data_IF_891543726662
#
_entry.id   IF_891543726662
#
_cell.length_a   1.000
_cell.length_b   1.000
_cell.length_c   1.000
_cell.angle_alpha   90.00
_cell.angle_beta   90.00
_cell.angle_gamma   90.00
#
_symmetry.space_group_name_H-M   'P 1'
#
loop_
_entity.id
_entity.type
_entity.pdbx_description
1 polymer ?
#
# COMPACT_ATOMS: atom_id res chain seq x y z
N UNK A 1 57.33 57.96 -10.89
CA UNK A 1 57.82 56.04 -10.43
C UNK A 1 56.26 55.73 -11.20
N UNK A 2 55.91 55.72 -12.43
CA UNK A 2 54.80 55.30 -13.21
C UNK A 2 54.30 53.88 -13.67
N UNK A 3 53.73 53.21 -12.99
CA UNK A 3 53.68 51.51 -13.14
C UNK A 3 53.19 51.38 -14.35
N UNK A 4 52.94 51.09 -15.45
CA UNK A 4 52.17 50.46 -16.53
C UNK A 4 51.94 48.70 -16.41
N UNK A 5 50.37 48.90 -15.95
CA UNK A 5 49.80 47.92 -15.89
C UNK A 5 49.23 47.08 -17.59
N UNK A 6 50.12 46.36 -18.29
CA UNK A 6 49.70 45.77 -19.39
C UNK A 6 48.44 45.02 -19.32
N UNK A 7 47.64 45.10 -20.02
CA UNK A 7 45.96 43.99 -19.53
C UNK A 7 46.19 42.97 -20.72
N UNK A 8 46.60 41.24 -20.50
CA UNK A 8 46.17 40.50 -21.62
C UNK A 8 44.79 39.89 -21.32
N UNK A 9 43.99 40.78 -23.01
CA UNK A 9 42.85 40.09 -23.40
C UNK A 9 43.23 38.33 -23.55
N UNK A 10 42.55 37.86 -22.64
CA UNK A 10 42.33 36.75 -23.09
C UNK A 10 41.01 36.16 -23.75
N UNK A 11 41.38 35.19 -25.24
CA UNK A 11 40.44 35.16 -26.05
C UNK A 11 39.70 33.62 -25.25
N UNK A 12 38.48 33.81 -25.03
CA UNK A 12 37.73 32.54 -24.59
C UNK A 12 36.91 32.32 -25.87
N UNK A 13 37.53 30.55 -26.60
CA UNK A 13 37.09 30.12 -27.29
C UNK A 13 35.53 29.43 -26.64
N UNK A 14 34.47 29.83 -27.26
CA UNK A 14 33.13 29.30 -26.61
C UNK A 14 32.86 27.91 -27.77
N UNK A 15 33.24 26.83 -27.50
CA UNK A 15 33.00 25.68 -27.65
C UNK A 15 31.10 25.58 -27.72
N UNK A 16 30.52 25.62 -28.48
CA UNK A 16 29.40 25.48 -28.65
C UNK A 16 28.56 23.60 -28.67
N UNK A 17 28.76 23.18 -27.85
CA UNK A 17 27.97 21.43 -27.70
C UNK A 17 26.95 21.49 -28.14
N UNK A 18 26.79 21.29 -29.49
CA UNK A 18 24.93 21.13 -29.31
C UNK A 18 24.93 19.51 -29.30
N UNK A 19 24.37 19.66 -28.07
CA UNK A 19 24.04 18.21 -27.66
C UNK A 19 22.54 17.89 -28.34
N UNK A 20 22.74 16.95 -29.45
CA UNK A 20 21.59 16.26 -30.10
C UNK A 20 20.73 15.50 -28.81
N UNK A 21 19.77 16.48 -28.49
CA UNK A 21 18.85 15.61 -27.73
C UNK A 21 18.19 14.65 -28.75
N UNK A 22 18.58 13.44 -28.60
CA UNK A 22 17.83 12.24 -29.45
C UNK A 22 16.11 12.69 -27.90
N UNK A 23 15.37 13.21 -28.36
CA UNK A 23 14.39 13.30 -27.49
C UNK A 23 13.23 11.77 -28.09
N UNK A 24 13.77 10.87 -26.51
CA UNK A 24 12.68 10.17 -26.86
C UNK A 24 10.83 10.52 -26.92
N UNK A 25 10.28 10.13 -27.82
CA UNK A 25 9.19 10.36 -28.32
C UNK A 25 8.23 9.43 -27.02
N UNK A 26 7.71 10.09 -26.26
CA UNK A 26 7.14 9.83 -25.28
C UNK A 26 5.52 9.77 -26.15
N UNK A 27 5.26 8.55 -26.55
CA UNK A 27 4.12 8.31 -27.27
C UNK A 27 2.85 8.91 -26.30
N UNK A 28 2.43 9.88 -26.94
CA UNK A 28 0.97 10.15 -26.64
C UNK A 28 -0.02 9.02 -25.42
N UNK A 29 -0.08 8.50 -25.03
CA UNK A 29 -0.84 7.63 -24.48
C UNK A 29 -2.14 7.70 -24.12
N UNK A 30 -2.99 8.41 -25.14
CA UNK A 30 -4.10 8.90 -24.42
C UNK A 30 -4.98 7.96 -24.21
N UNK A 31 -5.68 7.84 -23.54
CA UNK A 31 -6.97 6.53 -22.95
C UNK A 31 -7.88 6.66 -23.92
N UNK A 32 -7.39 6.59 -25.14
CA UNK A 32 -8.14 6.49 -26.55
C UNK A 32 -8.99 5.08 -26.80
N UNK A 33 -10.29 4.86 -27.34
CA UNK A 33 -10.74 3.92 -27.95
C UNK A 33 -9.93 2.89 -28.79
N UNK A 34 -8.66 3.38 -28.79
CA UNK A 34 -7.83 3.01 -30.08
C UNK A 34 -7.70 1.31 -29.63
N UNK A 35 -6.85 0.43 -30.34
CA UNK A 35 -6.20 -0.99 -30.30
C UNK A 35 -4.89 -0.29 -29.99
N UNK A 36 -3.89 -1.12 -29.55
CA UNK A 36 -2.41 -1.29 -29.58
C UNK A 36 -2.25 -2.70 -29.89
N UNK A 37 -1.22 -3.33 -30.70
CA UNK A 37 -0.96 -4.52 -31.08
C UNK A 37 0.55 -4.31 -30.84
N UNK A 38 1.24 -5.00 -29.68
CA UNK A 38 2.49 -5.92 -29.53
C UNK A 38 3.32 -6.63 -29.81
N UNK A 39 4.27 -6.67 -30.55
CA UNK A 39 4.35 -8.05 -31.55
C UNK A 39 6.09 -8.37 -31.23
N UNK A 40 5.74 -9.31 -31.31
CA UNK A 40 7.30 -10.29 -31.30
C UNK A 40 7.87 -10.38 -29.66
N UNK A 41 6.46 -10.52 -28.92
CA UNK A 41 7.52 -10.44 -27.49
C UNK A 41 7.36 -11.77 -26.46
N UNK A 42 8.65 -11.69 -25.53
CA UNK A 42 8.65 -13.05 -24.88
C UNK A 42 7.37 -12.31 -23.67
N UNK A 43 6.63 -12.89 -23.27
CA UNK A 43 5.07 -12.60 -22.82
C UNK A 43 5.48 -13.42 -21.00
N UNK A 44 5.49 -12.85 -20.30
CA UNK A 44 5.67 -13.43 -18.83
C UNK A 44 4.02 -13.93 -18.47
N UNK A 45 3.44 -14.66 -18.45
CA UNK A 45 1.77 -14.50 -17.97
C UNK A 45 1.68 -14.96 -16.75
N UNK A 46 2.60 -15.80 -16.42
CA UNK A 46 2.46 -15.61 -14.45
C UNK A 46 1.63 -16.90 -14.13
N UNK A 47 0.65 -17.26 -14.87
CA UNK A 47 -0.11 -18.56 -14.55
C UNK A 47 -0.07 -19.29 -15.47
N UNK A 48 0.63 -18.89 -17.39
CA UNK A 48 0.51 -19.66 -18.34
C UNK A 48 1.94 -19.85 -18.76
N UNK A 49 2.85 -19.93 -18.00
CA UNK A 49 4.50 -20.06 -18.09
C UNK A 49 4.80 -18.66 -19.26
N UNK A 50 5.97 -18.81 -19.87
CA UNK A 50 6.36 -17.87 -20.89
C UNK A 50 6.29 -17.84 -22.34
N UNK A 51 5.43 -17.18 -22.73
CA UNK A 51 5.37 -17.38 -24.38
C UNK A 51 6.76 -16.49 -25.23
N UNK A 52 6.98 -17.33 -26.17
CA UNK A 52 8.11 -16.95 -26.78
C UNK A 52 7.45 -16.40 -28.40
N UNK A 53 8.05 -15.02 -29.05
CA UNK A 53 7.64 -14.71 -30.34
C UNK A 53 6.35 -14.76 -30.34
N UNK A 54 5.58 -14.09 -29.44
CA UNK A 54 4.07 -14.05 -29.11
C UNK A 54 3.47 -12.42 -29.44
N UNK A 55 2.44 -12.32 -29.95
CA UNK A 55 1.74 -11.03 -30.08
C UNK A 55 0.58 -10.39 -29.10
N UNK A 56 0.54 -9.43 -28.54
CA UNK A 56 -0.78 -8.88 -27.66
C UNK A 56 -1.47 -8.23 -28.33
N UNK A 57 -2.59 -8.49 -28.41
CA UNK A 57 -3.93 -7.13 -29.02
C UNK A 57 -4.26 -6.65 -27.80
N UNK A 58 -4.36 -5.23 -27.64
CA UNK A 58 -5.23 -4.86 -26.85
C UNK A 58 -6.72 -3.28 -27.66
N UNK A 59 -7.46 -3.85 -27.01
CA UNK A 59 -8.74 -3.06 -27.47
C UNK A 59 -9.41 -2.23 -26.45
N UNK A 60 -9.65 -1.39 -26.23
CA UNK A 60 -10.57 -0.79 -25.36
C UNK A 60 -10.45 -0.67 -23.89
N UNK A 61 -8.45 -1.23 -23.75
CA UNK A 61 -7.80 -1.36 -22.71
C UNK A 61 -8.04 -2.16 -21.79
N UNK A 62 -8.12 -3.25 -22.76
CA UNK A 62 -8.62 -4.52 -22.23
C UNK A 62 -7.61 -5.59 -22.95
N UNK A 63 -7.50 -7.00 -23.09
CA UNK A 63 -6.56 -8.14 -23.81
C UNK A 63 -7.58 -8.79 -24.56
N UNK A 64 -7.40 -8.14 -25.51
CA UNK A 64 -8.59 -8.77 -26.89
C UNK A 64 -7.62 -10.27 -27.40
N UNK A 65 -6.52 -10.32 -27.91
CA UNK A 65 -5.72 -11.69 -28.40
C UNK A 65 -4.27 -11.83 -27.74
N UNK A 66 -4.01 -12.79 -27.64
CA UNK A 66 -3.34 -13.28 -27.32
C UNK A 66 -2.36 -14.64 -28.32
N UNK A 67 -1.48 -14.11 -29.33
CA UNK A 67 -1.38 -15.15 -30.13
C UNK A 67 -0.07 -14.84 -31.27
N UNK A 68 0.67 -16.26 -31.79
CA UNK A 68 1.29 -15.41 -32.93
C UNK A 68 1.22 -14.66 -34.14
N UNK A 69 1.78 -13.75 -34.97
CA UNK A 69 1.32 -13.49 -36.12
C UNK A 69 0.15 -12.77 -36.19
N UNK A 70 -0.30 -11.82 -35.13
CA UNK A 70 -1.75 -11.03 -35.23
C UNK A 70 -1.65 -10.08 -36.49
N UNK A 71 -2.90 -9.83 -36.71
CA UNK A 71 -3.05 -8.63 -37.48
C UNK A 71 -3.88 -7.84 -36.74
N UNK A 72 -2.88 -6.32 -37.10
CA UNK A 72 -3.27 -5.20 -36.44
C UNK A 72 -4.79 -4.29 -37.15
N UNK A 73 -5.88 -4.01 -35.89
CA UNK A 73 -6.94 -3.37 -36.60
C UNK A 73 -6.63 -2.22 -37.42
N UNK A 74 -7.09 -1.68 -38.30
CA UNK A 74 -6.93 -0.71 -39.47
C UNK A 74 -6.78 0.77 -38.09
N UNK A 75 -5.96 1.74 -38.47
CA UNK A 75 -5.86 2.52 -36.95
C UNK A 75 -4.94 2.02 -35.61
N UNK A 76 -4.71 0.91 -35.69
CA UNK A 76 -3.86 0.44 -34.05
C UNK A 76 -2.29 1.07 -33.90
N UNK A 77 -2.18 1.11 -32.66
CA UNK A 77 -0.78 1.41 -32.83
C UNK A 77 0.23 -0.17 -32.44
N UNK A 78 0.93 -0.05 -33.65
CA UNK A 78 1.99 -1.42 -33.73
C UNK A 78 3.09 -0.98 -32.87
N UNK A 79 3.59 -2.10 -31.75
CA UNK A 79 4.90 -1.64 -30.96
C UNK A 79 6.01 -3.31 -31.13
N UNK A 80 6.46 -2.80 -31.83
CA UNK A 80 7.85 -3.59 -32.04
C UNK A 80 8.11 -4.20 -30.68
N UNK A 81 7.85 -5.04 -30.13
CA UNK A 81 8.64 -6.03 -28.94
C UNK A 81 9.65 -6.97 -29.22
N UNK A 82 10.62 -7.75 -30.09
CA UNK A 82 11.22 -8.13 -30.34
C UNK A 82 12.56 -8.11 -29.51
N UNK A 83 12.81 -9.15 -28.78
CA UNK A 83 14.11 -9.05 -27.71
C UNK A 83 13.22 -8.76 -26.45
N UNK A 84 12.26 -8.26 -26.41
CA UNK A 84 11.77 -7.45 -25.07
C UNK A 84 10.65 -8.54 -23.87
N UNK A 85 10.80 -8.50 -23.06
CA UNK A 85 10.02 -8.66 -22.33
C UNK A 85 8.41 -8.33 -22.23
N UNK A 86 7.41 -8.76 -21.54
CA UNK A 86 5.95 -8.32 -21.26
C UNK A 86 5.62 -8.84 -20.34
N UNK A 87 5.19 -7.91 -18.97
CA UNK A 87 4.56 -8.85 -18.45
C UNK A 87 3.11 -7.90 -17.47
N UNK A 88 2.28 -8.50 -17.25
CA UNK A 88 1.42 -7.55 -16.04
C UNK A 88 2.35 -6.58 -15.50
N UNK A 89 1.36 -5.38 -14.60
CA UNK A 89 2.00 -4.55 -14.12
C UNK A 89 1.72 -4.77 -12.83
N UNK A 90 2.81 -4.52 -12.53
CA UNK A 90 3.52 -4.50 -11.21
C UNK A 90 2.46 -4.34 -10.27
N UNK A 91 1.61 -5.00 -9.09
CA UNK A 91 0.78 -4.53 -7.89
C UNK A 91 1.61 -4.75 -6.88
N UNK A 92 2.05 -2.87 -6.20
CA UNK A 92 2.38 -3.26 -4.78
C UNK A 92 1.61 -3.13 -3.63
N UNK A 93 1.77 -4.29 -2.90
CA UNK A 93 0.35 -4.42 -1.87
C UNK A 93 0.73 -3.36 -0.46
N UNK A 94 1.74 -2.71 -0.53
CA UNK A 94 1.73 -1.93 0.55
C UNK A 94 2.89 -0.85 -0.05
N UNK A 95 2.35 0.26 0.39
CA UNK A 95 3.17 1.45 -0.08
C UNK A 95 2.51 3.05 0.65
N UNK A 96 3.26 3.90 1.37
CA UNK A 96 3.38 5.62 1.50
C UNK A 96 3.53 6.40 0.33
N UNK A 97 3.53 5.84 -0.59
CA UNK A 97 3.74 6.87 -1.91
C UNK A 97 2.51 8.19 -2.19
N UNK A 98 2.65 9.39 -2.78
CA UNK A 98 1.98 9.96 -3.18
C UNK A 98 0.71 10.96 -1.70
N UNK A 99 1.39 10.85 -0.61
CA UNK A 99 1.00 11.05 0.56
C UNK A 99 1.93 12.14 1.40
N UNK A 100 1.79 13.32 1.23
CA UNK A 100 2.91 13.87 2.70
C UNK A 100 2.58 13.80 4.11
N UNK A 101 1.31 13.15 4.41
CA UNK A 101 1.65 12.77 6.07
C UNK A 101 0.76 11.18 6.18
N UNK A 102 1.18 10.24 6.59
CA UNK A 102 0.94 8.92 5.84
C UNK A 102 0.13 8.32 7.57
N UNK A 103 0.42 9.17 8.78
CA UNK A 103 0.23 8.83 10.23
C UNK A 103 -0.88 9.96 10.47
N UNK A 104 -1.86 10.20 11.20
CA UNK A 104 -2.67 10.62 12.26
C UNK A 104 -2.32 9.68 13.92
N UNK A 105 -1.00 10.28 13.91
CA UNK A 105 -0.65 9.23 15.35
C UNK A 105 -0.85 10.21 16.56
N UNK A 106 -2.22 11.03 16.69
CA UNK A 106 -2.57 11.98 18.04
C UNK A 106 -3.24 11.08 18.87
N UNK A 107 -3.94 10.11 18.28
CA UNK A 107 -4.97 9.02 19.60
C UNK A 107 -4.42 7.48 18.61
N UNK A 108 -4.82 6.73 20.38
CA UNK A 108 -4.53 5.27 19.93
C UNK A 108 -5.43 4.64 18.90
N UNK A 109 -6.64 5.04 18.47
CA UNK A 109 -7.87 4.50 17.35
C UNK A 109 -8.05 5.95 16.70
N UNK A 110 -7.58 5.59 15.20
CA UNK A 110 -8.35 6.87 14.29
C UNK A 110 -8.85 6.31 13.24
N UNK A 111 -9.70 5.37 13.24
CA UNK A 111 -9.95 4.49 12.32
C UNK A 111 -10.97 5.11 11.01
N UNK A 112 -11.29 6.52 11.39
CA UNK A 112 -12.28 7.64 10.89
C UNK A 112 -11.70 7.95 9.78
N UNK A 113 -10.25 8.48 10.00
CA UNK A 113 -8.89 9.21 9.18
C UNK A 113 -9.22 8.21 7.43
N UNK A 114 -8.54 8.67 6.50
CA UNK A 114 -8.93 8.39 5.19
C UNK A 114 -7.57 8.83 4.38
N UNK A 115 -6.70 7.89 4.27
CA UNK A 115 -6.11 7.86 3.04
C UNK A 115 -5.59 8.87 1.89
N UNK A 116 -7.52 8.52 1.39
CA UNK A 116 -7.67 9.34 0.10
C UNK A 116 -7.73 10.66 0.31
N UNK A 117 -8.06 11.38 1.81
CA UNK A 117 -8.07 12.96 1.59
C UNK A 117 -6.61 14.00 1.86
N UNK A 118 -5.43 13.01 1.73
CA UNK A 118 -4.34 12.95 1.64
C UNK A 118 -3.36 13.06 0.25
N UNK A 119 -4.23 12.74 -0.60
CA UNK A 119 -3.22 11.92 -1.65
C UNK A 119 -3.15 12.71 -2.93
N UNK A 120 -1.52 13.26 -3.15
CA UNK A 120 -1.11 14.22 -4.27
C UNK A 120 -1.21 13.67 -5.23
N UNK A 121 -2.26 13.86 -6.16
CA UNK A 121 -2.03 12.39 -7.79
C UNK A 121 -1.20 13.29 -8.68
N UNK A 122 -0.70 14.15 -8.23
CA UNK A 122 0.84 14.85 -9.45
C UNK A 122 1.68 14.85 -8.76
N UNK A 123 2.28 14.07 -7.56
CA UNK A 123 3.54 13.72 -6.65
C UNK A 123 4.39 12.68 -7.98
N UNK A 124 5.60 13.20 -8.14
CA UNK A 124 7.10 12.38 -8.71
C UNK A 124 6.81 11.01 -8.38
N UNK A 125 6.89 10.45 -7.37
CA UNK A 125 6.88 9.34 -7.06
C UNK A 125 6.07 7.86 -7.74
N UNK A 126 4.94 8.55 -8.28
CA UNK A 126 3.91 7.84 -9.26
C UNK A 126 4.91 7.65 -10.69
N UNK A 127 5.66 9.11 -11.33
CA UNK A 127 6.76 8.86 -12.47
C UNK A 127 7.59 7.49 -12.19
N UNK A 128 8.41 7.56 -10.99
CA UNK A 128 9.25 6.97 -10.81
C UNK A 128 8.57 5.01 -10.69
N UNK A 129 7.74 5.30 -10.11
CA UNK A 129 7.41 4.04 -9.79
C UNK A 129 6.61 3.12 -11.48
N UNK A 130 6.02 4.45 -12.10
CA UNK A 130 5.53 3.72 -13.30
C UNK A 130 6.84 3.15 -14.45
N UNK A 131 7.86 3.82 -14.41
CA UNK A 131 9.01 3.76 -14.95
C UNK A 131 9.88 2.24 -14.21
N UNK A 132 9.33 2.15 -12.88
CA UNK A 132 9.51 0.86 -12.86
C UNK A 132 8.94 -0.73 -13.11
N UNK A 133 8.11 -0.21 -13.69
CA UNK A 133 6.69 -1.01 -13.80
C UNK A 133 5.23 -1.50 -12.78
N UNK A 134 5.40 -0.36 -11.82
CA UNK A 134 4.50 -0.40 -10.89
C UNK A 134 3.33 0.03 -11.52
N UNK A 135 1.85 -0.49 -11.63
CA UNK A 135 0.85 0.21 -11.94
C UNK A 135 -0.37 0.14 -11.05
N UNK A 136 -0.10 -0.42 -9.66
CA UNK A 136 -1.29 -0.74 -9.20
C UNK A 136 -0.73 -0.04 -7.55
N UNK A 137 -1.24 0.27 -6.56
CA UNK A 137 -0.46 0.14 -5.28
C UNK A 137 -1.93 0.45 -4.12
N UNK A 138 -1.60 -0.27 -2.99
CA UNK A 138 -2.58 -0.18 -2.03
C UNK A 138 -1.36 0.64 -0.76
N UNK A 139 -2.35 2.08 -0.80
CA UNK A 139 -1.78 2.99 0.01
C UNK A 139 -2.56 2.68 1.71
N UNK A 140 -1.64 2.20 2.36
CA UNK A 140 -1.85 2.10 3.44
C UNK A 140 -1.48 3.69 4.77
N UNK A 141 -2.39 3.38 5.78
CA UNK A 141 -1.99 4.43 7.34
C UNK A 141 -0.60 3.65 7.58
N UNK A 142 -0.16 4.58 7.76
CA UNK A 142 1.22 4.38 8.85
C UNK A 142 1.17 3.71 9.90
N UNK A 143 2.57 3.06 10.31
CA UNK A 143 2.55 2.60 11.67
C UNK A 143 2.25 3.09 13.23
N UNK A 144 1.84 4.31 13.42
CA UNK A 144 1.75 5.02 14.64
C UNK A 144 0.63 4.71 15.74
N UNK A 145 -0.05 4.62 15.69
CA UNK A 145 -0.81 3.83 16.44
C UNK A 145 -1.59 2.53 15.87
N UNK A 146 -1.81 2.00 17.00
CA UNK A 146 -2.53 0.53 17.16
C UNK A 146 -3.83 0.43 15.89
N UNK A 147 -5.04 1.32 16.16
CA UNK A 147 -6.03 1.44 15.02
C UNK A 147 -5.69 2.60 14.29
N UNK A 148 -5.29 2.61 13.40
CA UNK A 148 -4.65 3.69 11.95
C UNK A 148 -5.90 3.92 11.35
N UNK A 149 -5.40 4.48 10.07
CA UNK A 149 -6.84 5.01 9.07
C UNK A 149 -6.88 3.92 8.07
N UNK A 150 -8.12 4.33 7.05
CA UNK A 150 -8.58 3.08 6.25
C UNK A 150 -7.41 4.06 4.81
N UNK A 151 -7.29 2.70 4.59
CA UNK A 151 -6.10 2.41 3.24
C UNK A 151 -7.38 2.86 1.61
N UNK A 152 -6.41 3.28 0.85
CA UNK A 152 -6.63 3.15 -0.48
C UNK A 152 -6.11 2.23 -1.95
N UNK A 153 -7.02 2.11 -2.40
CA UNK A 153 -5.89 1.03 -3.63
C UNK A 153 -6.26 1.54 -4.91
N UNK A 154 -5.16 1.80 -5.71
CA UNK A 154 -4.85 2.97 -6.75
C UNK A 154 -4.59 2.66 -8.42
N UNK A 155 -5.37 2.97 -8.66
CA UNK A 155 -4.09 2.69 -10.49
C UNK A 155 -3.55 3.82 -10.76
N UNK A 156 -1.80 4.12 -10.66
CA UNK A 156 -1.06 4.99 -11.32
C UNK A 156 -1.56 5.75 -12.40
N UNK A 157 -2.24 6.60 -12.57
CA UNK A 157 -2.67 7.82 -13.60
C UNK A 157 -2.26 9.00 -13.21
N UNK A 158 -1.07 9.45 -13.07
CA UNK A 158 -0.58 10.64 -13.27
C UNK A 158 -0.75 11.79 -13.52
N UNK A 159 -1.37 12.84 -13.08
CA UNK A 159 -2.40 14.24 -13.36
C UNK A 159 -3.79 14.15 -13.57
N UNK A 160 -4.36 12.86 -12.88
CA UNK A 160 -5.16 12.49 -12.78
C UNK A 160 -6.01 12.60 -11.46
N UNK A 161 -7.37 12.78 -11.33
CA UNK A 161 -7.95 13.17 -10.05
C UNK A 161 -7.73 12.19 -9.21
N UNK A 162 -7.73 11.93 -7.70
CA UNK A 162 -7.98 10.78 -6.74
C UNK A 162 -8.90 9.93 -7.11
N UNK A 163 -10.18 10.08 -7.54
CA UNK A 163 -11.11 9.43 -7.41
C UNK A 163 -11.18 8.52 -8.66
N UNK A 164 -10.48 9.28 -9.99
CA UNK A 164 -10.19 8.50 -11.21
C UNK A 164 -9.23 7.34 -11.26
N UNK A 165 -8.23 7.82 -10.12
CA UNK A 165 -6.95 6.72 -9.84
C UNK A 165 -7.48 5.31 -8.53
N UNK A 166 -8.98 5.90 -8.40
CA UNK A 166 -9.64 4.81 -7.23
C UNK A 166 -9.42 3.42 -8.41
N UNK A 167 -9.15 2.22 -7.49
CA UNK A 167 -8.99 1.06 -8.26
C UNK A 167 -10.33 0.41 -7.91
N UNK A 168 -11.48 0.03 -9.45
CA UNK A 168 -12.41 0.14 -9.06
C UNK A 168 -12.81 -1.62 -8.63
N UNK A 169 -13.81 -1.64 -7.42
CA UNK A 169 -14.06 -2.62 -6.97
C UNK A 169 -13.10 -3.35 -5.96
N UNK A 170 -11.94 -2.88 -5.67
CA UNK A 170 -11.03 -3.03 -4.52
C UNK A 170 -12.32 -2.94 -3.37
N UNK A 171 -11.58 -3.57 -2.66
CA UNK A 171 -12.43 -3.94 -1.23
C UNK A 171 -11.80 -2.68 -0.15
N UNK A 172 -12.56 -2.27 0.50
CA UNK A 172 -12.32 -0.87 1.80
C UNK A 172 -11.65 -2.09 2.66
N UNK A 173 -10.45 -1.37 2.97
CA UNK A 173 -9.22 -1.67 3.95
C UNK A 173 -9.14 -0.72 5.31
N UNK A 174 -8.39 -1.28 6.42
CA UNK A 174 -7.91 -0.29 7.39
C UNK A 174 -6.75 -1.16 7.50
N UNK A 175 -5.46 0.07 8.31
CA UNK A 175 -4.05 -0.28 8.61
C UNK A 175 -4.40 -0.33 10.44
N UNK A 176 -3.98 -1.54 10.42
CA UNK A 176 -3.40 -2.09 12.37
C UNK A 176 -2.12 -1.61 12.52
N UNK A 177 -1.83 -1.69 13.33
CA UNK A 177 0.04 -1.66 13.63
C UNK A 177 0.16 -2.11 15.56
N UNK A 178 1.20 -2.80 15.13
CA UNK A 178 1.27 -3.53 16.40
C UNK A 178 3.13 -3.07 16.66
N UNK A 179 3.86 -3.70 17.99
CA UNK A 179 5.30 -3.11 17.96
C UNK A 179 5.85 -2.14 18.54
N UNK A 180 6.78 -2.00 18.38
CA UNK A 180 7.72 -0.94 19.04
C UNK A 180 7.60 0.43 17.91
N UNK A 181 6.82 0.69 17.18
CA UNK A 181 6.10 2.16 16.21
C UNK A 181 5.38 2.46 16.94
N UNK A 182 4.16 1.91 17.50
CA UNK A 182 2.94 1.99 18.22
C UNK A 182 3.69 2.90 19.64
N UNK A 183 4.29 1.67 20.42
CA UNK A 183 4.28 2.06 22.04
C UNK A 183 5.73 3.85 22.05
N UNK A 184 6.09 3.74 20.81
CA UNK A 184 6.99 4.95 20.16
C UNK A 184 8.38 4.88 21.65
N UNK A 185 8.41 3.46 21.70
CA UNK A 185 10.32 3.39 22.53
C UNK A 185 11.03 3.90 21.92
N UNK A 186 11.39 3.77 20.48
CA UNK A 186 11.87 4.22 19.85
C UNK A 186 11.90 5.46 19.25
N UNK A 187 11.13 6.38 19.64
CA UNK A 187 10.99 8.07 19.64
C UNK A 187 11.85 8.62 20.77
N UNK A 188 13.24 8.24 20.75
CA UNK A 188 14.26 9.21 21.83
C UNK A 188 13.68 10.43 21.74
N UNK A 189 13.30 10.86 22.09
CA UNK A 189 13.02 12.78 22.05
C UNK A 189 14.22 12.89 22.52
N UNK A 190 15.45 13.69 22.36
CA UNK A 190 16.17 14.06 22.87
C UNK A 190 15.27 15.20 23.95
N UNK A 191 15.83 15.15 24.91
CA UNK A 191 14.98 15.23 26.05
C UNK A 191 15.95 17.33 25.56
N UNK A 192 15.50 18.08 25.08
CA UNK A 192 16.13 19.77 25.07
C UNK A 192 15.33 19.73 26.41
N UNK A 193 16.65 20.48 27.21
CA UNK A 193 16.20 21.28 28.49
C UNK A 193 15.24 22.64 28.35
N UNK A 194 14.51 22.22 29.03
CA UNK A 194 13.42 23.13 28.59
C UNK A 194 12.52 22.94 27.80
N UNK A 195 12.25 22.42 27.12
CA UNK A 195 11.25 22.12 26.48
C UNK A 195 10.75 21.12 26.81
N UNK A 196 9.08 21.28 26.99
CA UNK A 196 8.17 19.92 27.61
C UNK A 196 8.21 18.92 26.69
N UNK A 197 8.39 17.78 27.33
CA UNK A 197 7.59 16.63 26.97
C UNK A 197 6.40 16.54 26.84
N UNK A 198 6.00 16.21 25.15
CA UNK A 198 4.73 15.64 24.65
C UNK A 198 4.38 14.42 26.09
N UNK A 199 3.24 14.89 26.37
CA UNK A 199 2.68 13.64 27.16
C UNK A 199 2.77 12.05 26.31
N UNK A 200 3.11 11.03 27.01
CA UNK A 200 3.34 9.52 26.50
C UNK A 200 1.43 9.29 25.85
N UNK A 201 1.47 9.04 24.45
CA UNK A 201 -0.26 8.14 24.61
C UNK A 201 -0.42 6.94 24.85
N UNK A 202 -1.07 6.39 25.48
CA UNK A 202 -1.13 5.21 25.65
C UNK A 202 -1.29 4.21 24.55
N UNK A 203 -1.04 3.03 23.98
CA UNK A 203 -0.24 2.34 24.78
C UNK A 203 1.35 2.47 24.65
N UNK A 204 1.72 2.32 25.99
CA UNK A 204 3.22 2.76 25.55
C UNK A 204 4.00 1.28 25.99
N UNK A 205 3.55 -0.11 26.01
CA UNK A 205 3.85 -1.38 25.77
C UNK A 205 3.11 -2.07 25.06
N UNK A 206 3.46 -3.76 25.18
CA UNK A 206 2.81 -4.65 23.84
C UNK A 206 1.66 -4.72 24.49
N UNK A 207 1.62 -4.95 25.98
CA UNK A 207 0.19 -5.32 26.25
C UNK A 207 -0.80 -4.42 26.38
N UNK A 208 -0.31 -2.94 26.45
CA UNK A 208 -1.11 -1.91 26.55
C UNK A 208 -2.00 -2.12 25.00
N UNK A 209 -1.00 -2.52 24.05
CA UNK A 209 -1.71 -2.77 22.39
C UNK A 209 -2.89 -3.33 22.35
N UNK A 210 -2.74 -4.75 23.00
CA UNK A 210 -4.03 -5.49 23.11
C UNK A 210 -5.20 -5.05 23.01
N UNK A 211 -5.19 -4.96 24.83
CA UNK A 211 -6.18 -3.92 25.60
C UNK A 211 -6.72 -2.75 24.62
N UNK A 212 -5.95 -1.76 23.81
CA UNK A 212 -6.35 -0.77 22.58
C UNK A 212 -7.64 -1.81 22.27
N UNK A 213 -6.99 -2.75 21.21
CA UNK A 213 -7.38 -3.41 20.04
C UNK A 213 -9.08 -3.82 21.04
N UNK A 214 -9.19 -4.71 22.39
CA UNK A 214 -10.17 -5.51 23.21
C UNK A 214 -11.03 -4.23 22.98
N UNK A 215 -10.70 -3.00 23.77
CA UNK A 215 -11.89 -2.22 23.71
C UNK A 215 -12.40 -1.40 22.85
N UNK A 216 -11.85 -1.34 21.79
CA UNK A 216 -11.96 -0.59 20.52
C UNK A 216 -13.33 -1.27 19.96
N UNK A 217 -12.83 -2.82 19.77
CA UNK A 217 -13.79 -3.68 18.95
C UNK A 217 -15.29 -4.29 20.55
N UNK A 218 -14.72 -3.87 21.76
CA UNK A 218 -16.06 -4.11 22.53
C UNK A 218 -16.86 -3.01 22.72
N UNK A 219 -16.03 -1.80 22.36
CA UNK A 219 -17.39 -0.16 22.36
C UNK A 219 -17.92 -0.58 20.85
N UNK A 220 -17.31 -1.08 19.73
CA UNK A 220 -17.61 -1.67 17.91
C UNK A 220 -18.99 -2.43 18.16
N UNK A 221 -18.92 -3.51 19.01
CA UNK A 221 -19.84 -4.37 19.47
C UNK A 221 -21.15 -3.87 19.70
N UNK A 222 -20.92 -2.97 21.22
CA UNK A 222 -22.13 -2.23 21.98
C UNK A 222 -22.40 -1.22 20.79
N UNK A 223 -21.83 -0.65 19.92
CA UNK A 223 -22.47 0.45 19.22
C UNK A 223 -23.13 -0.39 18.05
N UNK A 224 -22.83 -1.44 17.42
CA UNK A 224 -23.45 -2.23 16.44
C UNK A 224 -24.66 -3.08 16.74
N UNK A 225 -25.24 -3.51 18.12
CA UNK A 225 -26.34 -3.96 19.25
C UNK A 225 -27.31 -2.79 19.00
N UNK A 226 -26.60 -1.51 19.71
CA UNK A 226 -27.37 -0.27 19.54
C UNK A 226 -28.45 -0.10 18.44
N UNK A 227 -27.29 0.08 17.35
CA UNK A 227 -28.01 0.23 15.89
C UNK A 227 -29.02 -1.25 15.29
N UNK A 228 -28.70 -2.58 15.79
CA UNK A 228 -29.62 -3.45 15.25
C UNK A 228 -30.61 -3.38 16.29
N UNK A 229 -30.68 -2.80 17.69
CA UNK A 229 -32.14 -2.60 17.90
C UNK A 229 -32.97 -1.86 17.49
N UNK A 230 -32.42 -0.27 17.22
CA UNK A 230 -32.96 0.50 16.50
C UNK A 230 -33.86 0.43 15.46
N UNK A 231 -32.42 -0.69 14.47
CA UNK A 231 -33.58 -1.10 12.98
C UNK A 231 -34.60 -1.94 13.53
N UNK A 232 -34.35 -2.74 14.36
CA UNK A 232 -35.56 -3.62 14.60
C UNK A 232 -36.53 -3.08 15.25
N UNK A 233 -36.94 -1.88 16.12
CA UNK A 233 -37.57 -0.87 16.40
C UNK A 233 -38.38 -0.31 15.83
N UNK A 234 -37.59 0.49 14.91
CA UNK A 234 -38.59 1.04 13.62
C UNK A 234 -39.24 0.23 13.12
N UNK A 235 -39.37 -1.35 12.67
CA UNK A 235 -40.04 -1.67 11.77
C UNK A 235 -41.56 -1.88 12.53
N UNK A 236 -41.44 -1.37 13.84
CA UNK A 236 -43.19 -1.84 14.77
C UNK A 236 -43.39 0.28 15.18
N UNK A 237 -42.64 0.41 15.65
CA UNK A 237 -42.31 1.98 15.90
C UNK A 237 -41.74 3.06 14.73
N UNK A 238 -42.48 4.31 14.20
CA UNK A 238 -41.18 4.76 13.23
C UNK A 238 -41.16 6.13 14.32
N UNK A 239 -41.56 5.94 15.26
CA UNK A 239 -40.57 7.25 16.21
C UNK A 239 -39.62 6.90 16.97
N UNK A 240 -39.23 5.77 16.81
CA UNK A 240 -38.03 5.39 17.15
C UNK A 240 -36.31 6.28 16.72
N UNK A 241 -35.92 6.92 18.09
CA UNK A 241 -34.63 7.78 17.64
C UNK A 241 -33.27 6.90 17.20
N UNK A 242 -32.59 7.15 16.40
CA UNK A 242 -31.41 6.59 16.07
C UNK A 242 -30.40 6.74 16.57
N UNK A 243 -30.07 6.12 16.89
CA UNK A 243 -28.34 6.40 17.81
C UNK A 243 -27.48 7.24 17.27
N UNK A 244 -26.47 7.54 18.01
CA UNK A 244 -25.63 8.80 17.63
C UNK A 244 -24.27 8.27 16.65
N UNK A 245 -23.98 8.88 15.44
CA UNK A 245 -23.35 8.50 15.09
C UNK A 245 -21.58 8.30 15.42
N UNK A 246 -21.04 7.43 15.34
CA UNK A 246 -19.84 7.06 15.69
C UNK A 246 -18.67 6.77 14.63
N UNK A 247 -18.33 8.04 14.61
CA UNK A 247 -17.05 7.50 13.03
C UNK A 247 -16.17 6.92 13.55
N UNK A 248 -15.42 6.83 14.72
CA UNK A 248 -14.76 5.75 15.03
C UNK A 248 -14.85 4.05 15.22
N UNK A 249 -15.97 4.44 15.49
CA UNK A 249 -16.62 2.66 15.90
C UNK A 249 -17.48 2.56 14.16
N UNK A 250 -17.77 2.59 13.58
CA UNK A 250 -18.58 2.18 11.92
C UNK A 250 -17.57 2.01 11.36
N UNK A 251 -16.33 2.35 11.40
CA UNK A 251 -15.33 0.89 10.09
C UNK A 251 -15.04 -0.54 11.09
N UNK A 252 -14.72 -0.17 12.45
CA UNK A 252 -14.52 -1.35 13.15
C UNK A 252 -15.70 -2.33 13.55
N UNK A 253 -17.13 -1.84 13.08
CA UNK A 253 -18.23 -2.55 12.79
C UNK A 253 -18.26 -3.08 10.81
N UNK A 254 -17.71 -2.25 10.49
CA UNK A 254 -17.17 -2.74 9.17
C UNK A 254 -16.42 -4.28 9.00
N UNK A 255 -15.89 -3.81 10.19
CA UNK A 255 -14.43 -5.13 9.85
C UNK A 255 -14.94 -6.19 10.45
N UNK A 256 -15.68 -6.25 11.62
CA UNK A 256 -17.08 -7.05 11.95
C UNK A 256 -17.67 -7.80 10.97
N UNK A 257 -18.46 -6.74 10.19
CA UNK A 257 -19.08 -8.09 9.22
C UNK A 257 -18.18 -7.82 7.73
N UNK A 258 -17.02 -8.50 8.19
CA UNK A 258 -16.31 -8.11 6.91
C UNK A 258 -16.53 -7.89 6.06
N UNK A 259 -16.72 -6.66 6.07
CA UNK A 259 -16.68 -5.57 4.56
C UNK A 259 -16.07 -5.16 4.11
N UNK A 260 -14.92 -4.51 5.14
CA UNK A 260 -14.06 -3.80 5.53
C UNK A 260 -12.54 -4.72 6.43
N UNK A 261 -11.43 -4.78 5.31
CA UNK A 261 -10.30 -5.79 5.18
C UNK A 261 -9.05 -5.05 6.12
N UNK A 262 -8.56 -5.81 7.47
CA UNK A 262 -7.74 -5.55 8.45
C UNK A 262 -6.17 -5.54 7.74
N UNK A 263 -5.35 -4.77 7.37
CA UNK A 263 -3.82 -4.83 7.44
C UNK A 263 -3.04 -4.33 8.46
N UNK A 264 -2.34 -5.49 8.93
CA UNK A 264 -1.49 -5.33 10.43
C UNK A 264 -0.21 -5.45 10.36
N UNK A 265 0.20 -4.00 10.22
CA UNK A 265 2.11 -4.02 10.81
C UNK A 265 1.98 -4.71 11.91
N UNK A 266 3.37 -5.76 11.51
CA UNK A 266 3.78 -6.87 12.85
C UNK A 266 4.75 -7.32 12.49
N UNK A 267 5.78 -7.26 13.35
CA UNK A 267 7.23 -8.20 13.39
C UNK A 267 7.85 -8.97 13.54
N UNK A 268 7.04 -9.25 15.42
CA UNK A 268 7.17 -10.63 16.09
C UNK A 268 6.13 -11.40 16.30
N UNK A 269 6.26 -12.25 15.95
CA UNK A 269 5.87 -14.04 15.72
C UNK A 269 4.17 -13.88 17.15
N UNK A 270 4.93 -14.03 18.57
CA UNK A 270 4.06 -13.05 19.37
C UNK A 270 2.76 -12.53 19.36
N UNK A 271 3.34 -11.15 18.62
CA UNK A 271 2.20 -10.35 18.81
C UNK A 271 1.71 -10.66 17.50
N UNK A 272 1.56 -11.26 16.50
CA UNK A 272 0.85 -11.76 15.12
C UNK A 272 -0.15 -12.81 15.59
N UNK A 273 0.29 -13.60 16.84
CA UNK A 273 -0.62 -14.44 17.24
C UNK A 273 -1.61 -14.08 18.02
N UNK A 274 -0.77 -13.25 18.82
CA UNK A 274 -2.00 -12.35 20.22
C UNK A 274 -3.13 -11.60 18.90
N UNK A 275 -2.93 -11.10 17.89
CA UNK A 275 -3.48 -10.00 16.98
C UNK A 275 -4.67 -11.52 16.27
N UNK A 276 -4.24 -12.75 15.68
CA UNK A 276 -4.97 -13.48 15.20
C UNK A 276 -6.16 -14.13 16.20
N UNK A 277 -5.69 -14.44 17.49
CA UNK A 277 -6.31 -14.70 18.38
C UNK A 277 -7.77 -13.60 18.96
N UNK A 278 -7.42 -12.42 19.14
CA UNK A 278 -8.33 -11.69 19.61
C UNK A 278 -9.33 -11.61 18.01
N UNK A 279 -8.62 -11.78 16.93
CA UNK A 279 -9.81 -11.66 15.51
C UNK A 279 -10.65 -12.39 15.56
N UNK A 280 -10.32 -13.85 16.20
CA UNK A 280 -11.02 -15.08 16.38
C UNK A 280 -12.05 -15.02 17.40
N UNK A 281 -11.58 -14.14 18.71
CA UNK A 281 -12.31 -13.80 20.13
C UNK A 281 -13.61 -13.14 19.42
N UNK A 282 -13.13 -11.77 18.57
CA UNK A 282 -14.52 -10.57 18.03
C UNK A 282 -15.17 -10.96 16.26
N UNK A 283 -14.44 -12.32 15.96
CA UNK A 283 -15.36 -12.88 15.00
C UNK A 283 -15.38 -11.89 13.52
N UNK A 284 -13.84 -11.46 13.42
CA UNK A 284 -13.23 -10.81 12.24
C UNK A 284 -11.83 -11.80 11.68
N UNK A 285 -11.64 -11.07 10.50
CA UNK A 285 -10.46 -11.68 9.95
C UNK A 285 -9.43 -10.53 9.83
N UNK A 286 -8.11 -10.70 9.73
CA UNK A 286 -6.86 -10.51 9.54
C UNK A 286 -6.80 -10.63 7.81
N UNK A 287 -6.66 -9.73 7.32
CA UNK A 287 -6.91 -9.46 6.09
C UNK A 287 -5.11 -10.14 5.35
N UNK A 288 -4.08 -9.44 6.21
CA UNK A 288 -2.81 -9.01 5.90
C UNK A 288 -2.14 -8.59 6.41
N UNK A 289 -0.81 -10.02 6.86
CA UNK A 289 0.32 -9.53 8.08
C UNK A 289 1.19 -8.71 7.23
N UNK A 290 1.52 -7.23 7.81
CA UNK A 290 2.21 -6.52 7.16
C UNK A 290 3.61 -6.34 7.53
N UNK A 291 4.68 -6.75 6.95
CA UNK A 291 6.22 -6.69 6.68
C UNK A 291 5.87 -8.64 7.64
N UNK A 292 5.74 -9.06 8.54
CA UNK A 292 5.58 -10.24 9.21
C UNK A 292 6.94 -11.04 9.67
N UNK A 293 8.15 -10.22 9.30
CA UNK A 293 9.48 -10.79 9.68
C UNK A 293 9.63 -11.93 10.64
N UNK A 294 8.74 -12.02 11.35
CA UNK A 294 8.68 -14.16 12.20
C UNK A 294 7.67 -14.92 11.70
N UNK A 295 7.18 -14.61 10.62
CA UNK A 295 5.78 -15.30 10.16
C UNK A 295 6.17 -16.81 9.71
N UNK A 296 7.20 -17.31 9.74
CA UNK A 296 8.12 -18.04 9.70
C UNK A 296 7.98 -19.46 11.03
N UNK A 297 7.82 -18.44 12.23
CA UNK A 297 8.22 -18.83 13.24
C UNK A 297 6.22 -19.49 13.47
N UNK A 298 5.68 -19.21 13.04
CA UNK A 298 3.91 -19.28 12.78
C UNK A 298 2.90 -19.27 12.06
N UNK A 299 3.61 -20.13 10.66
CA UNK A 299 3.21 -20.17 9.29
C UNK A 299 1.58 -21.34 9.57
N UNK A 300 2.33 -21.93 10.07
CA UNK A 300 0.91 -23.03 10.52
C UNK A 300 -0.63 -22.03 11.23
N UNK A 301 -0.26 -21.01 11.64
CA UNK A 301 -1.24 -20.60 12.72
C UNK A 301 -1.79 -19.62 11.44
N UNK A 302 -0.83 -18.66 10.57
CA UNK A 302 -1.30 -18.02 9.63
C UNK A 302 -2.18 -18.01 9.01
N UNK A 303 -1.60 -19.76 7.96
CA UNK A 303 -2.28 -20.45 7.09
C UNK A 303 -3.53 -21.03 7.59
N UNK A 304 -3.91 -21.82 8.82
CA UNK A 304 -5.13 -22.01 9.12
C UNK A 304 -6.37 -20.29 9.45
N UNK A 305 -5.44 -19.45 9.85
CA UNK A 305 -6.45 -18.15 9.88
C UNK A 305 -6.94 -17.98 8.58
N UNK A 306 -6.36 -18.47 7.74
CA UNK A 306 -6.71 -17.79 5.87
C UNK A 306 -5.84 -16.18 5.61
N UNK A 307 -4.99 -16.02 6.62
CA UNK A 307 -4.18 -14.95 6.61
C UNK A 307 -3.37 -14.45 5.49
N UNK A 308 -3.01 -13.76 5.06
CA UNK A 308 -2.12 -13.23 3.84
C UNK A 308 -0.70 -12.73 4.76
N UNK A 309 0.22 -12.61 4.03
CA UNK A 309 1.61 -12.03 4.50
C UNK A 309 2.31 -11.12 3.62
N UNK A 310 2.54 -10.00 3.85
CA UNK A 310 3.26 -9.27 2.58
C UNK A 310 4.61 -8.32 3.82
N UNK A 311 5.44 -9.04 3.14
CA UNK A 311 7.20 -9.11 4.04
C UNK A 311 7.89 -8.10 3.22
N UNK A 312 9.19 -8.30 3.38
CA UNK A 312 10.36 -7.50 3.12
C UNK A 312 10.74 -8.14 2.12
N UNK A 313 11.83 -8.03 1.16
CA UNK A 313 12.98 -8.97 0.39
C UNK A 313 14.11 -9.38 1.37
N UNK A 314 14.71 -8.08 2.09
CA UNK A 314 16.04 -8.49 3.15
C UNK A 314 16.51 -7.85 3.96
N UNK A 315 15.19 -6.94 4.50
CA UNK A 315 14.77 -6.62 6.11
C UNK A 315 15.20 -7.23 7.15
N UNK A 316 16.42 -7.37 7.78
CA UNK A 316 16.97 -7.73 8.93
C UNK A 316 17.82 -7.11 10.00
N UNK A 317 17.57 -7.39 11.38
CA UNK A 317 18.56 -6.51 12.36
C UNK A 317 18.48 -5.14 12.58
N UNK A 318 18.03 -4.42 11.32
CA UNK A 318 17.88 -3.09 11.51
C UNK A 318 17.17 -2.35 13.05
N UNK A 319 16.61 -3.17 13.37
CA UNK A 319 15.82 -2.70 14.98
C UNK A 319 15.84 -3.82 15.81
N UNK A 320 15.59 -3.79 16.97
CA UNK A 320 15.76 -5.17 17.76
C UNK A 320 14.40 -6.17 17.96
N UNK A 321 13.36 -5.44 17.20
CA UNK A 321 11.70 -6.62 16.71
C UNK A 321 12.47 -6.63 15.62
N UNK A 322 13.27 -6.53 14.68
CA UNK A 322 13.57 -6.81 13.27
C UNK A 322 14.80 -8.17 13.51
N UNK A 323 14.97 -8.24 14.50
CA UNK A 323 16.47 -8.77 14.87
C UNK A 323 16.34 -10.77 14.08
N UNK A 324 15.30 -11.19 14.43
CA UNK A 324 14.84 -12.61 13.95
C UNK A 324 14.52 -12.98 12.51
N UNK A 325 14.69 -12.17 11.61
CA UNK A 325 14.25 -11.86 10.18
C UNK A 325 15.24 -12.43 9.25
N UNK A 326 14.82 -13.11 8.74
CA UNK A 326 15.17 -14.12 7.92
C UNK A 326 14.97 -14.48 6.47
N UNK A 327 15.41 -14.39 5.44
CA UNK A 327 14.93 -14.11 4.05
C UNK A 327 14.11 -15.24 3.71
N UNK A 328 14.48 -16.33 4.09
CA UNK A 328 13.44 -17.68 3.75
C UNK A 328 11.89 -17.45 4.11
N UNK A 329 11.85 -16.71 5.07
CA UNK A 329 10.35 -16.14 5.43
C UNK A 329 8.95 -16.21 4.73
N UNK A 330 9.30 -15.96 3.32
CA UNK A 330 8.34 -15.79 2.14
C UNK A 330 8.56 -17.17 1.74
N UNK A 331 9.33 -17.91 1.31
CA UNK A 331 9.15 -19.15 1.23
C UNK A 331 8.54 -20.26 1.87
N UNK A 332 9.17 -20.01 3.49
CA UNK A 332 8.68 -21.32 4.18
C UNK A 332 6.81 -20.89 4.57
N UNK A 333 6.37 -19.60 4.53
CA UNK A 333 4.87 -19.82 4.35
C UNK A 333 3.92 -19.86 3.44
N UNK A 334 4.97 -19.97 1.93
CA UNK A 334 4.10 -20.60 0.76
C UNK A 334 3.98 -21.87 0.80
N UNK A 335 5.07 -22.86 1.24
CA UNK A 335 5.00 -24.17 1.55
C UNK A 335 4.04 -24.48 2.71
N UNK A 336 3.61 -23.43 3.55
CA UNK A 336 2.47 -24.03 4.41
C UNK A 336 0.97 -23.44 4.08
N UNK A 337 1.17 -23.07 2.24
CA UNK A 337 0.12 -22.73 1.97
C UNK A 337 -0.70 -21.18 1.91
N UNK A 338 0.19 -20.25 2.86
CA UNK A 338 -0.20 -18.75 2.96
C UNK A 338 0.23 -17.97 1.82
N UNK A 339 -0.86 -17.09 1.57
CA UNK A 339 -0.75 -15.90 0.76
C UNK A 339 0.15 -15.26 1.19
N UNK A 340 1.58 -15.25 0.26
CA UNK A 340 2.85 -14.02 0.70
C UNK A 340 3.42 -13.63 -0.42
N UNK A 341 3.98 -12.01 -0.17
CA UNK A 341 3.88 -11.40 -1.25
C UNK A 341 5.34 -10.65 -0.68
N UNK A 342 5.94 -9.53 -1.39
CA UNK A 342 6.62 -8.32 -1.10
C UNK A 342 6.33 -7.63 -1.68
N UNK A 343 6.62 -6.65 -0.66
CA UNK A 343 6.40 -4.95 -0.69
C UNK A 343 7.14 -3.96 -0.65
N UNK A 344 7.28 -2.71 -1.05
CA UNK A 344 7.93 -1.96 -0.87
C UNK A 344 8.49 -0.86 0.17
N UNK A 345 7.25 -0.56 0.75
CA UNK A 345 6.44 -0.04 2.46
C UNK A 345 6.32 1.58 2.15
#
# INVERSE_FOLDING_TARGET
MTIRIRAAVALAAVISITAASTGAQVAKVGGGSGSTLIKNATILTVTRGTLTGTDLLITNGKIAQIGKSLTAPAGATVIDATGKFLMPGIIDPHSHMMSDATNEGSLSVTSMVRITDVLNPTAPSIYRALAGGVTSLNILHGSANTIGGQNATVKLKFGRSVAEMMFPGAPPGIKFALGENVTRKNQQQLQIPGVPSTPRRYPATRMGQEEVLRDAFTRAKDYKAEWDDYRAKLKTDRSALAPRRDLELEPLVEVMEGKRLVHAHSYRADEMLMLLNLAKEFGFKVQTLQHGLEGYKIASEIAAAGTGLSSFADSWSYKIEAYDAIPYNVPILMKHGVLATINSD
#
